data_IF_870007819499
#
_entry.id   IF_870007819499
#
_cell.length_a   1.000
_cell.length_b   1.000
_cell.length_c   1.000
_cell.angle_alpha   90.00
_cell.angle_beta   90.00
_cell.angle_gamma   90.00
#
_symmetry.space_group_name_H-M   'P 1'
#
loop_
_entity.id
_entity.type
_entity.pdbx_description
1 polymer ?
#
# COMPACT_ATOMS: atom_id res chain seq x y z
N UNK A 1 -30.62 9.15 17.70
CA UNK A 1 -29.49 8.65 16.81
C UNK A 1 -28.34 9.81 16.53
N UNK A 2 -27.99 9.41 17.66
CA UNK A 2 -26.50 10.27 17.83
C UNK A 2 -25.20 10.48 16.99
N UNK A 3 -25.15 11.09 16.38
CA UNK A 3 -24.10 11.30 15.36
C UNK A 3 -23.05 11.82 15.92
N UNK A 4 -22.00 10.14 16.32
CA UNK A 4 -20.55 10.85 16.59
C UNK A 4 -19.57 11.43 15.64
N UNK A 5 -19.94 13.02 16.51
CA UNK A 5 -18.57 13.82 15.19
C UNK A 5 -17.47 13.11 15.47
N UNK A 6 -17.17 12.87 13.78
CA UNK A 6 -15.82 11.82 13.79
C UNK A 6 -14.89 13.45 13.38
N UNK A 7 -14.28 13.91 14.57
CA UNK A 7 -13.48 14.69 14.75
C UNK A 7 -11.88 14.10 14.08
N UNK A 8 -11.33 13.96 12.88
CA UNK A 8 -10.16 14.46 12.48
C UNK A 8 -9.07 15.13 13.40
N UNK A 9 -8.75 14.81 14.25
CA UNK A 9 -7.36 15.64 14.77
C UNK A 9 -6.17 15.87 14.18
N UNK A 10 -6.17 16.74 13.48
CA UNK A 10 -4.94 17.21 12.60
C UNK A 10 -3.79 16.74 13.31
N UNK A 11 -3.66 17.07 14.40
CA UNK A 11 -2.18 17.16 15.15
C UNK A 11 -1.77 15.32 15.27
N UNK A 12 -2.89 14.50 15.33
CA UNK A 12 -2.38 12.92 15.18
C UNK A 12 -1.42 12.41 13.83
N UNK A 13 -1.98 12.78 12.77
CA UNK A 13 -1.61 12.61 11.52
C UNK A 13 -0.18 13.06 11.59
N UNK A 14 0.17 14.25 11.95
CA UNK A 14 1.12 15.30 12.02
C UNK A 14 2.07 14.43 13.04
N UNK A 15 1.71 14.16 14.40
CA UNK A 15 2.57 13.27 15.11
C UNK A 15 2.73 12.03 14.74
N UNK A 16 2.13 11.38 13.85
CA UNK A 16 2.23 10.07 13.57
C UNK A 16 3.53 10.32 12.25
N UNK A 17 2.93 11.08 11.82
CA UNK A 17 3.76 11.16 9.95
C UNK A 17 5.28 11.37 10.57
N UNK A 18 5.38 12.22 11.98
CA UNK A 18 6.78 12.65 12.18
C UNK A 18 7.55 11.49 12.96
N UNK A 19 7.03 10.26 13.54
CA UNK A 19 7.03 9.50 14.51
C UNK A 19 8.11 8.85 13.14
N UNK A 20 6.91 8.21 12.03
CA UNK A 20 7.40 7.81 10.91
C UNK A 20 8.87 7.77 10.40
N UNK A 21 8.57 9.36 10.03
CA UNK A 21 10.39 10.07 9.64
C UNK A 21 11.28 9.70 10.84
N UNK A 22 11.11 9.75 11.97
CA UNK A 22 12.10 9.10 13.03
C UNK A 22 12.66 8.23 12.43
N UNK A 23 11.62 7.12 12.68
CA UNK A 23 12.17 5.74 12.11
C UNK A 23 13.05 5.38 11.17
N UNK A 24 12.73 6.80 9.99
CA UNK A 24 13.31 6.56 8.98
C UNK A 24 14.76 6.79 8.98
N UNK A 25 14.98 7.90 9.64
CA UNK A 25 15.93 8.99 9.79
C UNK A 25 17.49 8.16 9.61
N UNK A 26 17.72 6.71 10.63
CA UNK A 26 18.72 6.11 10.45
C UNK A 26 19.51 5.70 9.34
N UNK A 27 18.11 5.53 8.27
CA UNK A 27 18.07 4.64 7.22
C UNK A 27 18.33 5.71 5.54
N UNK A 28 18.39 7.22 6.24
CA UNK A 28 17.84 8.49 4.90
C UNK A 28 19.44 9.01 5.27
N UNK A 29 19.94 8.85 4.26
CA UNK A 29 21.64 10.04 3.81
C UNK A 29 21.07 11.28 3.00
N UNK A 30 22.03 12.32 3.60
CA UNK A 30 21.71 13.45 2.87
C UNK A 30 20.14 14.14 2.73
N UNK A 31 19.27 13.86 3.76
CA UNK A 31 18.20 13.74 4.37
C UNK A 31 17.25 13.25 2.99
N UNK A 32 17.06 12.69 2.08
CA UNK A 32 16.78 11.97 0.69
C UNK A 32 17.17 10.33 0.11
N UNK A 33 18.28 10.30 0.64
CA UNK A 33 18.73 9.30 0.14
C UNK A 33 18.84 8.43 1.05
N UNK A 34 18.53 6.94 -0.02
CA UNK A 34 18.19 5.67 0.91
C UNK A 34 18.78 4.21 -0.22
N UNK A 35 19.87 3.87 0.41
CA UNK A 35 20.28 2.74 -0.69
C UNK A 35 19.63 2.01 -0.61
N UNK A 36 19.52 1.03 -2.13
CA UNK A 36 18.85 -0.29 -2.45
C UNK A 36 18.64 -0.98 -1.01
N UNK A 37 19.22 -1.57 -0.74
CA UNK A 37 19.57 -2.66 0.11
C UNK A 37 18.77 -2.46 1.21
N UNK A 38 18.39 -1.34 1.79
CA UNK A 38 18.13 -0.41 2.85
C UNK A 38 16.39 -0.45 3.03
N UNK A 39 16.13 -0.44 1.55
CA UNK A 39 14.78 0.04 1.32
C UNK A 39 13.71 -0.91 1.76
N UNK A 40 14.10 -1.94 2.11
CA UNK A 40 12.71 -3.07 2.89
C UNK A 40 12.98 -3.11 4.23
N UNK A 41 14.00 -2.44 5.02
CA UNK A 41 14.48 -1.67 6.26
C UNK A 41 13.21 -0.47 6.00
N UNK A 42 13.98 0.58 5.36
CA UNK A 42 12.79 1.45 5.74
C UNK A 42 11.07 1.23 5.00
N UNK A 43 10.79 0.34 4.38
CA UNK A 43 9.77 0.09 4.39
C UNK A 43 8.91 -0.44 5.98
N UNK A 44 9.57 -1.46 6.69
CA UNK A 44 9.07 -2.02 7.39
C UNK A 44 9.37 -0.64 8.62
N UNK A 45 10.05 0.53 8.61
CA UNK A 45 10.03 1.65 9.56
C UNK A 45 9.14 2.78 9.58
N UNK A 46 8.64 2.85 8.27
CA UNK A 46 7.46 4.04 7.67
C UNK A 46 5.75 3.10 7.46
N UNK A 47 5.62 1.79 7.07
CA UNK A 47 4.22 1.31 7.22
C UNK A 47 3.92 0.46 8.66
N UNK A 48 2.63 0.44 8.53
CA UNK A 48 2.06 0.03 9.55
C UNK A 48 1.18 -0.86 9.28
N UNK A 49 0.68 -2.28 10.11
CA UNK A 49 -0.69 -2.59 9.64
C UNK A 49 -1.29 -1.94 9.63
N UNK A 50 -2.82 -2.21 8.96
CA UNK A 50 -4.02 -1.44 8.19
C UNK A 50 -3.32 -0.19 7.33
N UNK A 51 -2.17 0.57 7.15
CA UNK A 51 -1.92 1.34 6.65
C UNK A 51 -2.61 1.35 5.15
N UNK A 52 -3.31 2.28 4.61
CA UNK A 52 -3.51 2.52 2.90
C UNK A 52 -2.18 2.53 2.31
N UNK A 53 -1.34 2.15 1.48
CA UNK A 53 -0.72 1.86 0.34
C UNK A 53 -1.10 2.26 -1.04
N UNK A 54 -0.58 2.94 -1.53
CA UNK A 54 -0.45 3.40 -3.05
C UNK A 54 1.03 2.65 -3.58
N UNK A 55 0.51 2.05 -4.43
CA UNK A 55 1.72 1.32 -5.84
C UNK A 55 1.54 2.10 -7.24
N UNK A 56 2.66 3.22 -7.41
CA UNK A 56 2.15 3.62 -8.64
C UNK A 56 2.10 1.97 -9.54
N UNK A 57 0.92 2.35 -10.72
CA UNK A 57 1.10 1.36 -11.66
C UNK A 57 0.02 1.75 -12.78
N UNK A 58 0.57 2.08 -13.77
CA UNK A 58 -0.06 1.90 -15.61
C UNK A 58 0.36 1.44 -16.75
N UNK A 59 0.17 1.41 -17.82
CA UNK A 59 0.64 0.70 -18.82
C UNK A 59 1.98 1.43 -19.27
N UNK A 60 2.80 2.36 -18.91
CA UNK A 60 4.09 2.75 -18.76
C UNK A 60 4.90 2.76 -17.96
N UNK A 61 4.45 2.83 -16.88
CA UNK A 61 5.20 3.31 -15.80
C UNK A 61 4.95 1.76 -14.49
N UNK A 62 5.43 1.17 -14.01
CA UNK A 62 5.48 0.54 -13.02
C UNK A 62 6.38 0.86 -11.86
N UNK A 63 6.10 0.59 -10.70
CA UNK A 63 7.01 0.40 -9.62
C UNK A 63 7.32 -1.25 -9.00
N UNK A 64 8.17 -1.28 -9.90
CA UNK A 64 8.94 -3.27 -9.68
C UNK A 64 9.59 -3.26 -8.53
N UNK A 65 10.47 -2.02 -8.05
CA UNK A 65 11.44 -2.44 -7.47
C UNK A 65 10.99 -2.24 -6.00
N UNK A 66 10.02 -1.29 -5.99
CA UNK A 66 8.91 -1.09 -4.75
C UNK A 66 8.35 -2.34 -4.72
N UNK A 67 7.15 -2.54 -5.36
CA UNK A 67 6.63 -3.66 -4.93
C UNK A 67 7.26 -5.11 -4.50
N UNK A 68 8.86 -5.58 -5.36
CA UNK A 68 9.39 -6.30 -4.47
C UNK A 68 10.02 -6.24 -3.19
N UNK A 69 10.54 -5.22 -3.21
CA UNK A 69 11.00 -5.10 -2.02
C UNK A 69 9.63 -4.98 -0.55
N UNK A 70 8.49 -4.41 -0.98
CA UNK A 70 7.15 -4.70 -0.21
C UNK A 70 6.65 -6.13 -0.15
N UNK A 71 7.28 -7.18 -0.69
CA UNK A 71 6.79 -7.98 -0.87
C UNK A 71 7.75 -9.38 0.15
N UNK A 72 8.79 -8.25 0.72
CA UNK A 72 10.07 -9.27 1.49
C UNK A 72 10.09 -9.10 2.78
N UNK A 73 9.00 -7.43 3.11
CA UNK A 73 8.72 -7.65 4.46
C UNK A 73 8.49 -8.42 5.09
N UNK A 74 8.42 -8.16 6.68
CA UNK A 74 8.07 -9.45 7.55
C UNK A 74 6.71 -9.20 7.83
N UNK A 75 5.72 -10.25 7.49
CA UNK A 75 4.16 -10.21 7.41
C UNK A 75 3.55 -10.35 9.00
N UNK A 76 4.79 -10.31 9.87
CA UNK A 76 4.34 -10.35 11.60
C UNK A 76 4.51 -9.03 11.69
N UNK A 77 5.30 -8.09 10.65
CA UNK A 77 5.76 -6.33 11.45
C UNK A 77 4.37 -5.65 10.47
N UNK A 78 4.28 -6.00 9.32
CA UNK A 78 3.10 -5.45 8.38
C UNK A 78 2.64 -6.52 7.55
N UNK A 79 0.69 -5.95 8.42
CA UNK A 79 -0.09 -7.19 7.69
C UNK A 79 -1.35 -6.14 7.54
N UNK A 80 -2.15 -7.25 6.69
CA UNK A 80 -3.54 -6.00 6.59
C UNK A 80 -3.72 -4.53 6.06
N UNK A 81 -2.57 -4.52 4.82
CA UNK A 81 -2.40 -3.54 3.87
C UNK A 81 -3.97 -3.09 3.43
N UNK A 82 -4.17 -2.27 3.32
CA UNK A 82 -5.39 -2.06 1.82
C UNK A 82 -4.54 -1.31 0.85
N UNK A 83 -4.48 -1.70 0.02
CA UNK A 83 -3.93 -1.90 -1.36
C UNK A 83 -4.82 -0.53 -2.32
N UNK A 84 -3.74 -0.03 -2.72
CA UNK A 84 -4.76 0.86 -3.73
C UNK A 84 -3.61 1.29 -4.80
N UNK A 85 -4.18 0.55 -6.17
CA UNK A 85 -3.65 0.45 -7.84
C UNK A 85 -4.23 0.82 -8.59
N UNK A 86 -3.93 1.32 -9.96
CA UNK A 86 -4.34 1.72 -10.91
C UNK A 86 -4.39 0.47 -11.75
N UNK A 87 -3.57 -0.43 -11.72
CA UNK A 87 -3.71 -0.98 -13.04
C UNK A 87 -2.55 -1.97 -12.34
N UNK A 88 -3.08 -3.62 -12.07
CA UNK A 88 -1.85 -4.50 -11.63
C UNK A 88 -1.78 -5.30 -13.10
N UNK A 89 -0.35 -4.97 -13.38
CA UNK A 89 0.58 -5.75 -14.49
C UNK A 89 1.58 -6.19 -14.25
N UNK A 90 2.24 -6.42 -12.99
CA UNK A 90 3.56 -6.91 -12.74
C UNK A 90 2.64 -8.09 -12.00
N UNK A 91 3.10 -9.38 -11.70
CA UNK A 91 3.15 -10.68 -9.93
C UNK A 91 3.28 -9.54 -8.72
N UNK A 92 3.88 -9.06 -8.71
CA UNK A 92 4.53 -8.70 -7.28
C UNK A 92 3.63 -7.74 -6.95
N UNK A 93 2.73 -7.38 -7.44
CA UNK A 93 1.35 -6.46 -6.94
C UNK A 93 0.30 -7.00 -6.64
N UNK A 94 0.58 -8.47 -6.80
CA UNK A 94 -0.61 -9.41 -6.00
C UNK A 94 0.04 -10.39 -5.01
N UNK A 95 1.63 -10.81 -5.00
CA UNK A 95 2.12 -11.28 -4.23
C UNK A 95 2.49 -10.92 -3.16
N UNK A 96 2.14 -9.81 -2.31
CA UNK A 96 1.97 -8.84 -1.08
C UNK A 96 0.32 -9.72 -0.67
N UNK A 97 -0.56 -10.32 -1.50
CA UNK A 97 -1.32 -10.62 -0.96
C UNK A 97 -1.04 -12.54 -0.22
N UNK A 98 -0.55 -13.31 -1.38
CA UNK A 98 0.03 -14.37 -0.93
C UNK A 98 0.68 -14.48 -0.11
N UNK A 99 1.73 -13.68 0.40
CA UNK A 99 2.55 -13.53 1.57
C UNK A 99 1.77 -12.88 3.16
N UNK A 100 0.49 -12.30 2.84
CA UNK A 100 -0.43 -11.96 4.06
C UNK A 100 0.04 -10.72 4.67
N UNK A 101 0.77 -9.59 3.82
CA UNK A 101 1.16 -8.67 4.12
C UNK A 101 0.05 -7.87 3.73
N UNK A 102 -0.54 -7.67 2.41
CA UNK A 102 -1.84 -7.46 2.23
C UNK A 102 -3.07 -7.85 2.15
N UNK A 103 -4.45 -7.23 2.79
CA UNK A 103 -5.37 -7.85 2.70
C UNK A 103 -6.65 -7.50 1.40
N UNK A 104 -6.35 -5.87 1.55
CA UNK A 104 -7.32 -5.31 0.27
C UNK A 104 -6.85 -4.41 -0.49
N UNK A 105 -7.91 -4.30 -1.47
CA UNK A 105 -7.72 -4.29 -2.79
C UNK A 105 -8.50 -2.94 -3.92
N UNK A 106 -7.97 -1.85 -3.81
CA UNK A 106 -8.74 -1.00 -4.20
C UNK A 106 -7.80 -1.03 -5.75
N UNK A 107 -8.76 -1.09 -6.86
CA UNK A 107 -8.21 -1.14 -8.18
C UNK A 107 -9.10 -0.29 -9.35
N UNK A 108 -8.93 0.13 -10.41
CA UNK A 108 -9.38 0.77 -11.76
C UNK A 108 -9.26 -0.31 -12.71
N UNK A 109 -8.62 -0.99 -13.12
CA UNK A 109 -8.13 -2.39 -13.78
C UNK A 109 -7.10 -2.92 -13.38
N UNK A 110 -8.13 -4.68 -13.94
CA UNK A 110 -6.93 -5.60 -13.19
C UNK A 110 -6.13 -6.13 -14.22
N UNK A 111 -5.76 -5.76 -14.96
CA UNK A 111 -4.89 -6.03 -16.19
C UNK A 111 -4.87 -7.61 -16.47
N UNK A 112 -3.87 -7.61 -17.15
CA UNK A 112 -3.22 -9.14 -17.40
C UNK A 112 -3.34 -10.27 -16.15
N UNK A 113 -3.25 -9.38 -14.97
CA UNK A 113 -3.87 -10.62 -13.53
C UNK A 113 -5.35 -10.88 -13.06
N UNK A 114 -6.19 -10.33 -13.62
CA UNK A 114 -7.52 -10.64 -13.62
C UNK A 114 -8.06 -12.23 -13.20
N UNK A 115 -7.58 -13.12 -13.80
CA UNK A 115 -7.22 -14.65 -13.31
C UNK A 115 -7.07 -14.98 -11.90
N UNK A 116 -5.94 -14.39 -11.08
CA UNK A 116 -5.31 -14.46 -9.94
C UNK A 116 -6.12 -13.86 -9.35
N UNK A 117 -6.69 -12.51 -9.40
CA UNK A 117 -7.50 -11.85 -8.88
C UNK A 117 -8.79 -13.01 -8.16
N UNK A 118 -9.36 -13.38 -9.26
CA UNK A 118 -10.60 -13.89 -9.28
C UNK A 118 -10.08 -15.08 -8.01
N UNK A 119 -9.03 -16.15 -8.47
CA UNK A 119 -8.55 -17.49 -7.79
C UNK A 119 -8.51 -16.55 -6.44
N UNK A 120 -7.37 -15.42 -5.76
CA UNK A 120 -7.34 -15.27 -4.63
C UNK A 120 -8.71 -13.95 -3.63
N UNK A 121 -9.76 -13.74 -4.73
CA UNK A 121 -11.15 -13.61 -4.26
C UNK A 121 -11.60 -14.87 -3.34
N UNK A 122 -12.03 -16.15 -4.43
CA UNK A 122 -12.27 -17.37 -4.07
C UNK A 122 -11.39 -17.81 -2.89
N UNK A 123 -10.04 -17.63 -2.71
CA UNK A 123 -9.36 -18.44 -1.55
C UNK A 123 -9.68 -17.21 -0.22
N UNK A 124 -10.38 -16.26 -0.51
CA UNK A 124 -10.17 -15.91 0.74
C UNK A 124 -8.76 -14.83 1.49
N UNK A 125 -8.04 -14.86 0.16
CA UNK A 125 -6.64 -14.16 0.18
C UNK A 125 -7.13 -12.73 0.16
N UNK A 126 -7.34 -12.13 -0.50
CA UNK A 126 -7.86 -11.10 -0.99
C UNK A 126 -9.21 -10.41 -0.91
N UNK A 127 -9.20 -9.38 -0.56
CA UNK A 127 -10.80 -8.33 -0.18
C UNK A 127 -11.00 -7.35 -1.35
N UNK A 128 -11.61 -7.65 -2.44
CA UNK A 128 -11.73 -6.16 -3.18
C UNK A 128 -12.84 -5.11 -2.95
N UNK A 129 -12.35 -4.27 -2.11
CA UNK A 129 -12.54 -3.12 -1.95
C UNK A 129 -13.65 -2.22 -2.74
N UNK A 130 -13.20 -1.63 -3.68
CA UNK A 130 -13.63 -0.84 -4.76
C UNK A 130 -12.98 -0.92 -6.06
N UNK A 131 -13.62 -0.77 -7.50
CA UNK A 131 -12.83 -0.99 -8.64
C UNK A 131 -13.74 0.60 -9.35
N UNK A 132 -12.41 1.54 -9.40
CA UNK A 132 -12.73 3.14 -9.75
C UNK A 132 -12.57 3.63 -10.66
N UNK A 133 -13.13 3.89 -11.44
CA UNK A 133 -12.79 5.15 -12.55
C UNK A 133 -11.45 5.52 -12.04
N UNK A 134 -10.76 6.04 -13.37
CA UNK A 134 -9.25 6.99 -13.21
C UNK A 134 -10.13 8.17 -12.09
N UNK A 135 -11.00 9.11 -12.52
CA UNK A 135 -11.52 9.72 -11.54
C UNK A 135 -11.65 9.42 -10.14
N UNK A 136 -12.72 8.64 -10.08
CA UNK A 136 -12.49 8.23 -8.62
C UNK A 136 -11.29 7.69 -7.82
N UNK A 137 -10.78 6.80 -8.54
CA UNK A 137 -8.89 6.39 -7.54
C UNK A 137 -8.79 7.89 -7.66
N UNK A 138 -8.50 8.98 -8.14
CA UNK A 138 -7.67 10.02 -7.76
C UNK A 138 -8.83 11.01 -6.23
N UNK A 139 -9.74 10.63 -6.31
CA UNK A 139 -10.46 11.44 -5.32
C UNK A 139 -10.14 10.36 -3.88
N UNK A 140 -9.18 9.28 -4.09
CA UNK A 140 -9.18 8.36 -2.84
C UNK A 140 -8.12 8.61 -2.66
N UNK A 141 -7.35 9.46 -3.07
CA UNK A 141 -5.86 9.46 -2.94
C UNK A 141 -5.56 11.23 -2.25
N UNK A 142 -7.11 11.52 -2.37
CA UNK A 142 -7.09 13.36 -1.53
C UNK A 142 -7.79 12.87 -0.25
N UNK A 143 -8.73 12.49 -0.33
CA UNK A 143 -10.46 12.42 0.52
C UNK A 143 -10.12 11.66 1.35
N UNK A 144 -8.97 10.55 1.53
CA UNK A 144 -9.63 8.86 2.23
C UNK A 144 -7.99 9.26 3.05
#
# INVERSE_FOLDING_TARGET
>A
MEFKKVTREWDTLKKDAMERAKNAAPLVKEGKIVDAKDTVALLEAVIRPYDKVNIEGNNQKQADFLAKCLCQVDPVKIHDLHMVQSVLTLPEHLDVFEKGIAKKLDMSFSGPQAGRIAQFLQEGKLELGAIHTYLELYGRYFLD
#
